data_IF_148784933610
#
_entry.id   IF_148784933610
#
_cell.length_a   1.000
_cell.length_b   1.000
_cell.length_c   1.000
_cell.angle_alpha   90.00
_cell.angle_beta   90.00
_cell.angle_gamma   90.00
#
_symmetry.space_group_name_H-M   'P 1'
#
loop_
_entity.id
_entity.type
_entity.pdbx_description
1 polymer ?
#
# COMPACT_ATOMS: atom_id res chain seq x y z
N UNK A 1 -2.59 -18.14 5.53
CA UNK A 1 -1.98 -17.94 3.68
C UNK A 1 -2.41 -16.64 3.19
N UNK A 2 -3.40 -16.27 3.62
CA UNK A 2 -3.95 -14.43 3.56
C UNK A 2 -2.46 -14.13 3.91
N UNK A 3 -1.88 -14.44 5.54
CA UNK A 3 -1.40 -12.94 6.25
C UNK A 3 0.40 -13.75 5.74
N UNK A 4 0.28 -14.69 5.29
CA UNK A 4 1.81 -15.06 4.74
C UNK A 4 1.62 -14.67 3.48
N UNK A 5 1.04 -14.01 2.52
CA UNK A 5 0.80 -13.46 0.92
C UNK A 5 1.19 -11.81 1.05
N UNK A 6 0.42 -11.21 2.23
CA UNK A 6 -0.09 -10.02 2.63
C UNK A 6 0.46 -9.80 3.41
N UNK A 7 1.82 -10.15 3.91
CA UNK A 7 2.76 -9.62 5.12
C UNK A 7 4.20 -10.08 5.07
N UNK A 8 4.12 -11.27 5.04
CA UNK A 8 5.23 -12.06 5.22
C UNK A 8 6.08 -13.16 4.20
N UNK A 9 5.22 -12.67 3.11
CA UNK A 9 6.04 -12.83 1.60
C UNK A 9 7.42 -12.21 1.22
N UNK A 10 7.96 -12.26 0.46
CA UNK A 10 9.74 -11.57 0.80
C UNK A 10 8.98 -10.68 0.12
N UNK A 11 8.31 -10.39 -0.98
CA UNK A 11 8.14 -9.17 -2.34
C UNK A 11 7.38 -8.58 -1.14
N UNK A 12 6.46 -9.10 -0.34
CA UNK A 12 5.22 -8.07 -0.10
C UNK A 12 5.81 -7.41 1.57
N UNK A 13 6.52 -8.03 2.11
CA UNK A 13 7.62 -7.35 3.24
C UNK A 13 8.54 -6.23 2.29
N UNK A 14 9.27 -6.60 1.15
CA UNK A 14 10.04 -5.58 0.53
C UNK A 14 9.04 -4.36 0.42
N UNK A 15 7.75 -4.26 -0.21
CA UNK A 15 6.74 -3.21 0.05
C UNK A 15 6.42 -2.47 1.28
N UNK A 16 6.14 -3.31 2.30
CA UNK A 16 5.76 -2.88 3.52
C UNK A 16 7.39 -2.18 3.88
N UNK A 17 8.06 -2.56 3.65
CA UNK A 17 9.52 -1.69 4.05
C UNK A 17 9.78 -0.67 3.10
N UNK A 18 9.72 -0.58 1.72
CA UNK A 18 9.65 0.88 1.07
C UNK A 18 8.39 1.76 1.60
N UNK A 19 7.24 1.33 2.07
CA UNK A 19 6.12 2.41 2.62
C UNK A 19 6.74 2.68 3.61
N UNK A 20 7.32 2.00 4.65
CA UNK A 20 7.79 2.24 6.13
C UNK A 20 8.82 3.84 5.46
N UNK A 21 9.76 3.25 5.16
CA UNK A 21 11.10 4.67 4.39
C UNK A 21 9.90 5.30 3.82
N UNK A 22 8.96 5.06 2.78
CA UNK A 22 8.57 6.70 2.15
C UNK A 22 7.81 7.47 3.32
N UNK A 23 7.55 6.89 4.28
CA UNK A 23 6.98 7.70 5.29
C UNK A 23 7.64 7.61 6.51
N UNK A 24 9.28 7.65 6.58
CA UNK A 24 10.18 7.66 7.68
C UNK A 24 9.32 7.49 9.21
N UNK A 25 8.69 5.88 9.04
CA UNK A 25 8.06 5.50 9.88
C UNK A 25 8.99 4.06 10.24
N UNK A 26 8.72 4.16 11.58
CA UNK A 26 9.75 2.54 12.54
C UNK A 26 8.41 2.18 12.26
N UNK A 27 8.10 0.70 11.75
CA UNK A 27 6.76 0.09 12.54
C UNK A 27 7.31 -1.55 12.45
N UNK A 28 6.69 -2.44 13.00
CA UNK A 28 6.81 -3.74 12.94
C UNK A 28 5.40 -4.05 12.82
N UNK A 29 5.35 -5.13 11.58
CA UNK A 29 4.52 -5.85 11.02
C UNK A 29 4.31 -6.80 12.90
N UNK A 30 3.01 -6.94 12.76
CA UNK A 30 2.03 -7.93 13.10
C UNK A 30 1.84 -9.39 12.65
N UNK A 31 1.87 -10.40 13.32
CA UNK A 31 1.35 -11.92 12.56
C UNK A 31 0.23 -12.17 11.90
N UNK A 32 -0.42 -10.85 12.08
CA UNK A 32 -2.23 -10.99 11.34
C UNK A 32 -2.40 -9.74 10.58
N UNK A 33 -2.74 -9.84 9.22
CA UNK A 33 -3.44 -8.48 8.61
C UNK A 33 -4.34 -7.87 9.47
N UNK A 34 -5.13 -8.82 10.00
CA UNK A 34 -6.25 -7.95 11.11
C UNK A 34 -5.20 -7.01 11.76
N UNK A 35 -4.56 -7.61 12.40
CA UNK A 35 -4.03 -6.84 13.98
C UNK A 35 -2.88 -5.44 13.11
N UNK A 36 -2.61 -6.04 12.04
CA UNK A 36 -1.56 -4.70 11.38
C UNK A 36 -2.59 -3.87 11.36
N UNK A 37 -3.65 -3.83 10.52
CA UNK A 37 -4.75 -3.15 10.28
C UNK A 37 -5.29 -2.39 11.75
N UNK A 38 -5.27 -2.77 12.22
CA UNK A 38 -5.87 -2.32 13.79
C UNK A 38 -5.01 -1.52 14.18
N UNK A 39 -4.13 -1.70 14.39
CA UNK A 39 -2.55 -0.69 14.88
C UNK A 39 -2.34 0.38 13.65
N UNK A 40 -2.51 -0.05 12.45
CA UNK A 40 -2.41 1.13 11.24
C UNK A 40 -3.33 2.70 11.99
N UNK A 41 -4.60 2.69 12.42
CA UNK A 41 -5.48 3.58 12.39
C UNK A 41 -4.66 4.54 13.34
N UNK A 42 -3.96 3.99 14.55
CA UNK A 42 -3.38 4.39 15.28
C UNK A 42 -1.68 5.06 15.71
N UNK A 43 -1.43 4.88 14.26
CA UNK A 43 -0.59 5.53 13.58
C UNK A 43 -0.12 7.04 13.60
N UNK A 44 0.72 7.58 14.57
CA UNK A 44 0.78 9.33 14.22
C UNK A 44 1.70 9.47 12.83
N UNK A 45 1.24 9.74 11.41
CA UNK A 45 1.73 10.60 10.83
C UNK A 45 1.43 11.52 10.77
N UNK A 46 2.00 12.57 10.08
CA UNK A 46 1.23 14.27 10.78
C UNK A 46 0.29 14.34 9.08
N UNK A 47 -0.24 15.64 9.93
CA UNK A 47 -1.52 15.89 8.91
C UNK A 47 -1.65 15.65 7.71
N UNK A 48 -0.99 16.18 7.01
CA UNK A 48 -0.31 16.46 5.46
C UNK A 48 -0.70 14.88 5.05
N UNK A 49 -0.07 14.12 5.88
CA UNK A 49 0.91 12.89 4.87
C UNK A 49 -0.57 11.26 5.51
N UNK A 50 -1.49 11.95 6.62
CA UNK A 50 -2.62 11.31 7.00
C UNK A 50 -3.64 10.26 6.34
N UNK A 51 -3.83 10.87 5.50
CA UNK A 51 -4.72 10.83 4.00
C UNK A 51 -3.77 9.42 3.27
N UNK A 52 -2.37 9.67 2.93
CA UNK A 52 -2.20 8.91 2.04
C UNK A 52 -1.81 7.64 2.77
N UNK A 53 -1.47 7.93 3.82
CA UNK A 53 -0.89 6.98 4.87
C UNK A 53 -2.06 5.63 4.87
N UNK A 54 -3.71 6.30 5.02
CA UNK A 54 -4.40 5.54 5.45
C UNK A 54 -4.94 4.70 4.23
N UNK A 55 -4.75 5.07 3.21
CA UNK A 55 -4.95 4.04 1.77
C UNK A 55 -3.94 3.57 1.89
N UNK A 56 -2.57 3.43 2.05
CA UNK A 56 -1.89 2.77 2.16
C UNK A 56 -1.40 1.22 2.21
N UNK A 57 -2.14 0.52 3.12
CA UNK A 57 -2.35 -1.14 3.09
C UNK A 57 -3.26 -1.32 2.05
N UNK A 58 -4.23 -0.56 1.58
CA UNK A 58 -4.92 -1.17 0.77
C UNK A 58 -4.86 -0.90 -1.13
N UNK A 59 -3.19 -0.26 -1.01
CA UNK A 59 -2.66 0.53 -2.17
C UNK A 59 -1.40 -1.42 -2.26
N UNK A 60 -1.18 -1.51 -1.10
CA UNK A 60 -0.48 -2.77 -1.25
C UNK A 60 -0.81 -3.91 -1.36
N UNK A 61 -1.95 -3.85 -0.87
CA UNK A 61 -3.21 -5.27 -1.20
C UNK A 61 -3.38 -5.32 -2.65
N UNK A 62 -3.80 -4.15 -3.14
CA UNK A 62 -4.20 -3.88 -4.56
C UNK A 62 -2.84 -4.63 -5.37
N UNK A 63 -2.05 -3.69 -5.27
CA UNK A 63 -0.48 -4.49 -6.01
C UNK A 63 -0.29 -5.83 -6.21
N UNK A 64 -0.30 -6.49 -4.69
CA UNK A 64 -0.26 -7.65 -4.27
C UNK A 64 -0.93 -8.81 -5.45
N UNK A 65 -2.49 -8.54 -5.34
CA UNK A 65 -3.40 -8.87 -5.68
C UNK A 65 -3.46 -8.68 -7.38
N UNK A 66 -3.35 -7.54 -8.25
CA UNK A 66 -3.16 -6.92 -9.38
C UNK A 66 -1.61 -8.41 -10.18
N UNK A 67 -0.98 -8.24 -9.28
CA UNK A 67 0.66 -8.96 -9.55
C UNK A 67 0.28 -10.35 -9.75
N UNK A 68 -0.29 -10.91 -8.67
CA UNK A 68 -0.90 -12.45 -8.60
C UNK A 68 -2.06 -12.77 -9.35
N UNK A 69 -2.50 -11.83 -10.07
CA UNK A 69 -3.22 -12.35 -11.10
C UNK A 69 -2.92 -11.97 -12.26
N UNK A 70 -2.18 -10.98 -12.68
CA UNK A 70 -0.40 -11.35 -13.62
C UNK A 70 0.05 -12.67 -13.74
N UNK A 71 0.65 -13.06 -12.75
CA UNK A 71 1.17 -14.26 -13.29
C UNK A 71 -0.06 -15.34 -12.87
N UNK A 72 -1.07 -15.14 -12.88
CA UNK A 72 -2.18 -16.42 -13.12
C UNK A 72 -2.80 -16.96 -14.52
N UNK A 73 -2.46 -15.56 -15.21
CA UNK A 73 -2.98 -15.52 -16.93
C UNK A 73 -1.58 -14.40 -17.67
N UNK A 74 -0.87 -14.61 -16.94
CA UNK A 74 0.50 -14.15 -18.31
C UNK A 74 1.65 -14.60 -17.40
N UNK A 75 2.68 -15.54 -18.22
CA UNK A 75 3.55 -16.37 -18.42
C UNK A 75 5.17 -15.30 -17.94
N UNK A 76 5.22 -14.47 -17.69
CA UNK A 76 6.56 -13.03 -16.90
C UNK A 76 6.66 -13.60 -15.76
N UNK A 77 8.06 -13.66 -15.66
CA UNK A 77 8.32 -13.65 -14.24
C UNK A 77 8.41 -11.82 -13.47
N UNK A 78 8.30 -12.20 -11.93
CA UNK A 78 7.54 -10.89 -11.84
C UNK A 78 9.05 -10.23 -10.85
N UNK A 79 9.83 -9.38 -11.32
CA UNK A 79 10.86 -8.73 -10.99
C UNK A 79 10.86 -7.48 -9.59
N UNK A 80 11.28 -7.85 -8.59
CA UNK A 80 10.82 -7.11 -7.35
C UNK A 80 11.12 -5.48 -7.39
N UNK A 81 12.10 -4.91 -8.52
CA UNK A 81 11.87 -3.51 -8.82
C UNK A 81 10.58 -3.50 -9.75
N UNK A 82 10.15 -3.70 -10.73
CA UNK A 82 8.75 -3.36 -11.26
C UNK A 82 7.90 -3.40 -10.37
N UNK A 83 7.67 -4.45 -9.13
CA UNK A 83 6.72 -4.82 -7.73
C UNK A 83 6.93 -3.24 -7.40
N UNK A 84 8.21 -3.04 -6.97
CA UNK A 84 8.12 -1.64 -5.92
C UNK A 84 7.75 -0.14 -6.49
N UNK A 85 8.09 -0.39 -8.08
CA UNK A 85 8.04 1.08 -9.00
C UNK A 85 6.25 0.85 -9.17
N UNK A 86 5.34 -0.45 -9.62
CA UNK A 86 4.26 -0.08 -9.75
C UNK A 86 3.34 0.16 -8.35
N UNK A 87 4.10 -0.11 -7.16
CA UNK A 87 3.36 0.32 -5.95
C UNK A 87 3.46 1.60 -5.68
N UNK A 88 4.58 2.03 -5.95
CA UNK A 88 4.77 3.77 -6.16
C UNK A 88 3.56 4.67 -6.85
N UNK A 89 3.90 4.22 -7.76
CA UNK A 89 2.79 4.52 -8.89
C UNK A 89 1.41 4.43 -8.57
N UNK A 90 1.05 3.15 -8.06
CA UNK A 90 -0.37 3.36 -7.33
C UNK A 90 -0.78 4.18 -6.43
N UNK A 91 0.48 4.33 -5.28
CA UNK A 91 0.28 5.05 -4.29
C UNK A 91 0.12 6.49 -4.98
N UNK A 92 0.71 7.02 -5.71
CA UNK A 92 0.76 8.16 -5.73
C UNK A 92 -0.60 8.53 -6.92
N UNK A 93 -0.87 7.71 -7.98
CA UNK A 93 -1.98 7.47 -8.34
C UNK A 93 -3.22 7.70 -7.23
N UNK A 94 -3.51 7.17 -6.65
CA UNK A 94 -4.59 7.46 -5.88
C UNK A 94 -4.50 8.05 -4.71
N UNK A 95 -3.31 8.94 -4.58
CA UNK A 95 -3.41 10.30 -3.45
C UNK A 95 -3.56 11.35 -4.40
N UNK A 96 -2.93 11.83 -5.74
CA UNK A 96 -4.20 12.23 -6.88
C UNK A 96 -5.79 12.51 -6.89
N UNK A 97 -5.97 10.72 -7.13
CA UNK A 97 -7.34 11.01 -7.44
C UNK A 97 -8.18 11.22 -6.14
N UNK A 98 -7.51 11.28 -4.63
CA UNK A 98 -7.96 11.46 -3.85
C UNK A 98 -8.34 13.29 -3.69
N UNK A 99 -6.84 13.41 -4.11
CA UNK A 99 -7.07 15.09 -4.01
C UNK A 99 -7.91 15.82 -4.79
N UNK A 100 -8.01 15.75 -6.03
CA UNK A 100 -8.92 15.97 -7.24
C UNK A 100 -10.63 15.94 -6.45
N UNK A 101 -10.81 14.55 -6.24
CA UNK A 101 -12.39 14.16 -5.79
C UNK A 101 -12.61 15.53 -4.09
N UNK A 102 -11.54 15.31 -3.29
CA UNK A 102 -11.93 16.35 -2.52
C UNK A 102 -11.92 17.87 -2.74
N UNK A 103 -10.87 18.20 -3.72
CA UNK A 103 -11.15 19.33 -4.61
C UNK A 103 -12.70 19.94 -4.95
N UNK A 104 -12.95 18.66 -5.62
CA UNK A 104 -14.56 18.85 -6.15
C UNK A 104 -15.16 18.72 -5.42
N UNK A 105 -15.76 17.67 -4.19
CA UNK A 105 -16.43 17.96 -2.97
C UNK A 105 -16.49 19.72 -2.13
N UNK A 106 -15.37 19.86 -2.20
CA UNK A 106 -15.01 21.11 -1.47
C UNK A 106 -16.01 22.63 -2.46
N UNK A 107 -16.07 22.39 -3.99
CA UNK A 107 -16.43 23.12 -4.46
C UNK A 107 -17.65 22.91 -5.18
N UNK A 108 -18.54 21.90 -4.20
CA UNK A 108 -19.91 21.86 -4.73
C UNK A 108 -20.96 21.61 -3.66
N UNK A 109 -20.43 22.25 -2.61
CA UNK A 109 -21.09 22.36 -1.12
C UNK A 109 -20.87 23.66 -0.64
#
# INVERSE_FOLDING_TARGET
MVDHLLLHCVKTRALWNLLFSLFGVAWILSGSVKDTLLGWHGAFVGKTRKKAWQMAPLCIFWTVWKERNLLAFGNEGLSLQRLKYSFVCNLWSWVRVFIVFLLLALLSG
#
